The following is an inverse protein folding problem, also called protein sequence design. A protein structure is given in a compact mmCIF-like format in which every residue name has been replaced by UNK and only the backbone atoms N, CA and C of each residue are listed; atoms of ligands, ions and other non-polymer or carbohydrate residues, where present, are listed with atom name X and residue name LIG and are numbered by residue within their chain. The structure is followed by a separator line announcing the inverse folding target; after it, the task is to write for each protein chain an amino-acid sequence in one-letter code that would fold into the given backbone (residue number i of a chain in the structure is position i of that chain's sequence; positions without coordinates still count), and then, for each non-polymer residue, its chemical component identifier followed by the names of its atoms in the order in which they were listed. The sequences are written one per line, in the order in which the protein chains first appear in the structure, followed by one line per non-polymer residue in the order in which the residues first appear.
data_IF_346100891827
#
_entry.id   IF_346100891827
#
_cell.length_a   1.000
_cell.length_b   1.000
_cell.length_c   1.000
_cell.angle_alpha   90.00
_cell.angle_beta   90.00
_cell.angle_gamma   90.00
#
_symmetry.space_group_name_H-M   'P 1'
#
loop_
_entity.id
_entity.type
_entity.pdbx_description
1 polymer ?
#
# COMPACT_ATOMS: atom_id res chain seq x y z
N UNK A 1 -30.19 13.85 9.99
CA UNK A 1 -28.88 13.20 10.24
C UNK A 1 -28.99 12.63 11.20
N UNK A 2 -28.07 11.60 11.08
CA UNK A 2 -28.28 9.97 12.04
C UNK A 2 -27.04 10.44 12.95
N UNK A 3 -27.90 10.62 14.33
CA UNK A 3 -26.83 11.25 15.89
C UNK A 3 -26.04 9.79 16.02
N UNK A 4 -24.66 9.56 15.35
CA UNK A 4 -23.63 8.86 15.66
C UNK A 4 -23.44 8.85 16.88
N UNK A 5 -24.63 8.20 17.89
CA UNK A 5 -23.89 8.50 19.56
C UNK A 5 -22.87 7.69 20.00
N UNK A 6 -21.70 7.97 20.38
CA UNK A 6 -20.57 7.64 20.44
C UNK A 6 -20.81 6.82 21.95
N UNK A 7 -21.54 6.03 21.77
CA UNK A 7 -21.67 4.98 22.99
C UNK A 7 -20.45 4.15 23.55
N UNK A 8 -19.85 4.18 24.21
CA UNK A 8 -19.00 3.15 24.75
C UNK A 8 -19.37 2.08 24.57
N UNK A 9 -18.56 0.66 23.95
CA UNK A 9 -19.05 -0.60 24.54
C UNK A 9 -19.10 -0.94 25.77
N UNK A 10 -20.46 -1.81 25.69
CA UNK A 10 -20.46 -3.08 27.21
C UNK A 10 -19.84 -4.04 27.07
N UNK A 11 -19.52 -4.10 28.73
CA UNK A 11 -18.94 -5.17 29.11
C UNK A 11 -18.99 -6.70 28.44
N UNK A 12 -20.24 -6.88 28.16
CA UNK A 12 -20.96 -8.13 27.06
C UNK A 12 -20.65 -8.07 25.86
N UNK A 13 -20.06 -6.62 25.32
CA UNK A 13 -20.07 -7.06 24.02
C UNK A 13 -17.99 -7.34 24.02
N UNK A 14 -17.40 -7.16 25.33
CA UNK A 14 -16.35 -7.36 25.79
C UNK A 14 -15.84 -8.87 25.59
N UNK A 15 -16.90 -9.62 26.21
CA UNK A 15 -17.23 -11.31 26.43
C UNK A 15 -17.10 -12.19 25.37
N UNK A 16 -18.00 -11.28 24.28
CA UNK A 16 -18.61 -12.05 23.06
C UNK A 16 -17.79 -11.69 22.16
N UNK A 17 -16.80 -10.54 22.05
CA UNK A 17 -15.64 -10.79 21.20
C UNK A 17 -14.64 -12.09 20.95
N UNK A 18 -14.80 -12.20 19.33
CA UNK A 18 -14.23 -13.26 19.30
C UNK A 18 -12.97 -13.15 17.82
N UNK A 19 -12.57 -13.91 17.63
CA UNK A 19 -11.32 -13.88 16.36
C UNK A 19 -12.12 -13.31 14.83
N UNK A 20 -13.37 -14.10 14.68
CA UNK A 20 -14.50 -13.77 13.88
C UNK A 20 -14.78 -12.11 13.86
N UNK A 21 -15.43 -11.64 14.81
CA UNK A 21 -15.49 -10.32 15.18
C UNK A 21 -14.51 -9.64 14.58
N UNK A 22 -13.30 -9.88 15.52
CA UNK A 22 -11.73 -8.69 15.01
C UNK A 22 -12.07 -9.24 13.78
N UNK A 23 -11.57 -9.94 13.17
CA UNK A 23 -11.27 -10.16 11.42
C UNK A 23 -12.59 -9.54 10.61
N UNK A 24 -13.96 -9.33 10.86
CA UNK A 24 -14.92 -8.28 10.43
C UNK A 24 -14.60 -7.26 10.50
N UNK A 25 -14.36 -6.38 11.91
CA UNK A 25 -14.25 -5.14 11.83
C UNK A 25 -12.89 -4.67 11.45
N UNK A 26 -11.65 -5.70 11.75
CA UNK A 26 -10.35 -5.63 10.84
C UNK A 26 -10.83 -5.35 9.24
N UNK A 27 -11.35 -5.84 8.56
CA UNK A 27 -11.65 -5.97 7.53
C UNK A 27 -12.73 -4.79 7.06
N UNK A 28 -13.58 -4.41 8.04
CA UNK A 28 -13.98 -2.87 7.58
C UNK A 28 -13.33 -1.88 7.75
N UNK A 29 -12.48 -1.71 8.53
CA UNK A 29 -11.23 -0.35 9.10
C UNK A 29 -10.17 -0.67 7.55
N UNK A 30 -9.89 -1.71 6.94
CA UNK A 30 -9.35 -2.08 5.88
C UNK A 30 -9.84 -1.65 4.54
N UNK A 31 -11.52 -1.38 4.37
CA UNK A 31 -12.14 -0.63 3.85
C UNK A 31 -11.85 0.67 3.24
N UNK A 32 -11.45 1.24 4.55
CA UNK A 32 -11.56 2.61 4.86
C UNK A 32 -10.44 3.30 4.97
N UNK A 33 -9.12 2.48 4.37
CA UNK A 33 -7.97 2.82 4.09
C UNK A 33 -7.72 2.25 2.53
N UNK A 34 -8.28 1.48 2.13
CA UNK A 34 -7.92 0.73 0.65
C UNK A 34 -8.03 1.96 -0.38
N UNK A 35 -6.86 2.24 -0.85
CA UNK A 35 -6.58 3.47 -2.02
C UNK A 35 -7.27 2.24 -3.23
N UNK A 36 -8.15 3.29 -4.54
CA UNK A 36 -8.54 2.70 -5.51
C UNK A 36 -7.41 3.27 -6.89
N UNK A 37 -6.70 2.70 -7.63
CA UNK A 37 -6.07 2.49 -8.64
C UNK A 37 -6.72 2.77 -10.26
N UNK A 38 -6.24 3.84 -10.98
CA UNK A 38 -6.64 3.43 -12.48
C UNK A 38 -5.28 3.32 -13.31
N UNK A 39 -5.09 3.12 -14.69
CA UNK A 39 -3.90 3.59 -15.22
C UNK A 39 -4.61 4.22 -16.26
N UNK A 40 -4.13 5.70 -16.71
CA UNK A 40 -4.70 6.16 -17.80
C UNK A 40 -3.47 6.93 -18.35
N UNK A 41 -2.98 7.19 -19.63
CA UNK A 41 -2.07 7.75 -20.29
C UNK A 41 -0.35 7.46 -19.74
N UNK A 42 -0.16 5.72 -19.74
CA UNK A 42 0.71 5.92 -19.45
C UNK A 42 0.97 5.88 -17.51
N UNK A 43 0.14 6.69 -17.07
CA UNK A 43 0.47 6.83 -15.69
C UNK A 43 -0.42 6.57 -15.01
N UNK A 44 -0.66 6.08 -13.67
CA UNK A 44 -1.05 5.34 -11.99
C UNK A 44 -1.56 6.73 -11.68
N UNK A 45 -2.87 6.69 -10.98
CA UNK A 45 -3.69 7.41 -10.70
C UNK A 45 -4.36 6.65 -9.96
N UNK A 46 -3.85 6.90 -8.31
CA UNK A 46 -4.48 6.56 -7.02
C UNK A 46 -5.12 7.81 -6.32
N UNK A 47 -6.69 7.39 -5.77
CA UNK A 47 -7.41 7.81 -5.40
C UNK A 47 -7.91 7.37 -3.73
N UNK A 48 -7.10 8.28 -2.92
CA UNK A 48 -7.56 7.80 -1.21
C UNK A 48 -8.24 7.95 -0.87
N UNK A 49 -9.27 7.11 0.56
CA UNK A 49 -10.30 7.01 0.98
C UNK A 49 -10.47 8.54 1.40
N UNK A 50 -9.98 9.33 1.61
CA UNK A 50 -9.99 11.06 2.28
C UNK A 50 -10.44 11.61 0.86
N UNK A 51 -10.24 11.18 -0.73
CA UNK A 51 -10.87 11.78 -1.93
C UNK A 51 -9.78 12.60 -2.38
N UNK A 52 -8.15 12.37 -1.99
CA UNK A 52 -7.59 12.32 -2.56
C UNK A 52 -7.00 11.75 -3.78
N UNK A 53 -6.41 12.59 -5.01
CA UNK A 53 -5.90 11.63 -6.15
C UNK A 53 -4.05 12.53 -6.43
N UNK A 54 -3.56 11.10 -6.21
CA UNK A 54 -2.48 11.02 -6.82
C UNK A 54 -1.81 10.79 -7.88
N UNK A 55 -0.93 11.15 -8.84
CA UNK A 55 -0.12 11.16 -9.71
C UNK A 55 1.07 10.52 -9.67
N UNK A 56 1.39 9.36 -10.04
CA UNK A 56 2.97 8.82 -10.06
C UNK A 56 2.87 7.75 -11.84
N UNK A 57 4.14 8.29 -11.86
CA UNK A 57 4.40 7.55 -13.42
C UNK A 57 4.79 5.99 -13.43
N UNK A 58 4.18 5.21 -14.62
CA UNK A 58 4.86 3.78 -14.62
C UNK A 58 5.69 3.43 -15.48
N UNK A 59 6.69 4.49 -15.20
CA UNK A 59 7.71 4.75 -16.80
C UNK A 59 8.80 5.27 -15.68
N UNK A 60 9.82 4.73 -14.44
CA UNK A 60 10.62 5.38 -13.87
C UNK A 60 11.89 5.10 -14.52
N UNK A 61 13.00 6.43 -14.53
CA UNK A 61 14.36 5.76 -14.79
C UNK A 61 15.22 5.13 -13.61
N UNK A 62 16.76 4.47 -13.97
CA UNK A 62 16.83 3.74 -12.90
C UNK A 62 17.35 4.55 -11.76
N UNK A 63 17.34 5.69 -11.95
CA UNK A 63 17.69 6.61 -10.62
C UNK A 63 15.99 6.90 -9.57
N UNK A 64 14.63 6.59 -10.53
CA UNK A 64 13.98 6.96 -9.82
C UNK A 64 13.28 5.93 -9.16
N UNK A 65 13.89 4.54 -9.79
CA UNK A 65 13.66 3.12 -9.18
C UNK A 65 14.56 2.60 -7.98
N UNK A 66 16.02 3.29 -8.02
CA UNK A 66 16.98 3.27 -6.73
C UNK A 66 16.53 4.00 -5.61
N UNK A 67 15.89 5.21 -6.19
CA UNK A 67 15.28 6.32 -5.04
C UNK A 67 14.23 5.49 -4.41
N UNK A 68 13.29 4.35 -4.94
CA UNK A 68 12.34 3.59 -4.42
C UNK A 68 12.67 2.61 -3.49
N UNK A 69 13.93 1.73 -4.10
CA UNK A 69 14.42 0.55 -3.73
C UNK A 69 15.01 0.63 -2.65
N UNK A 70 15.78 1.89 -2.35
CA UNK A 70 16.58 1.85 -1.44
C UNK A 70 15.95 2.16 0.53
N UNK A 71 14.83 2.60 0.37
CA UNK A 71 13.56 2.30 0.96
C UNK A 71 13.24 0.45 2.29
N UNK A 72 14.50 0.05 2.41
CA UNK A 72 14.16 -1.34 3.00
C UNK A 72 15.43 -0.43 4.67
N UNK A 73 14.41 -0.70 5.71
CA UNK A 73 13.97 -1.24 6.36
C UNK A 73 13.87 -0.98 7.68
N UNK A 74 12.94 -1.12 8.06
CA UNK A 74 12.11 -0.70 9.51
C UNK A 74 12.27 0.40 10.25
N UNK A 75 11.91 2.20 10.11
CA UNK A 75 11.58 3.12 10.85
C UNK A 75 11.37 4.56 10.09
N UNK A 76 12.01 4.49 8.40
CA UNK A 76 12.31 6.01 7.83
C UNK A 76 10.79 5.86 6.82
N UNK A 77 9.99 4.74 6.80
CA UNK A 77 8.84 4.45 5.63
C UNK A 77 7.92 5.56 5.91
N UNK A 78 7.40 6.26 6.62
CA UNK A 78 6.89 7.74 6.06
C UNK A 78 7.86 8.98 5.30
N UNK A 79 8.97 8.71 5.76
CA UNK A 79 10.04 10.07 5.36
C UNK A 79 10.34 9.42 3.61
N UNK A 80 10.75 8.06 3.66
CA UNK A 80 10.37 7.93 2.33
C UNK A 80 9.20 7.79 1.56
N UNK A 81 8.16 7.25 1.97
CA UNK A 81 7.31 7.37 1.12
C UNK A 81 6.38 9.13 0.57
N UNK A 82 6.98 9.91 1.62
CA UNK A 82 7.44 11.13 1.70
C UNK A 82 7.81 11.28 -0.04
N UNK A 83 9.22 11.39 0.35
CA UNK A 83 10.39 11.54 -0.69
C UNK A 83 9.91 11.26 -2.08
N UNK A 84 9.45 9.48 -2.01
CA UNK A 84 9.00 9.27 -3.57
C UNK A 84 7.64 9.87 -4.08
N UNK A 85 6.95 10.43 -3.03
CA UNK A 85 5.54 11.24 -3.27
C UNK A 85 5.81 12.74 -3.92
N UNK A 86 7.04 13.50 -3.28
CA UNK A 86 7.59 14.95 -3.64
C UNK A 86 7.65 14.52 -4.94
N UNK A 87 8.63 13.56 -5.09
CA UNK A 87 9.65 13.33 -6.55
C UNK A 87 8.54 13.02 -8.00
N UNK A 88 7.40 12.59 -7.69
CA UNK A 88 6.48 11.84 -8.55
C UNK A 88 5.02 12.71 -8.48
N UNK A 89 4.76 13.09 -7.51
CA UNK A 89 3.49 14.19 -7.47
C UNK A 89 3.98 15.64 -7.34
N UNK A 90 4.88 15.81 -6.68
CA UNK A 90 5.39 17.09 -6.67
C UNK A 90 4.96 17.34 -4.79
N UNK A 91 5.39 18.86 -4.63
CA UNK A 91 5.25 19.09 -3.29
C UNK A 91 4.01 19.33 -2.18
N UNK A 92 2.76 19.84 -3.48
CA UNK A 92 1.89 20.14 -3.02
C UNK A 92 0.98 18.74 -2.27
N UNK A 93 1.17 17.43 -3.31
CA UNK A 93 0.84 16.55 -2.88
C UNK A 93 1.55 15.69 -1.81
N UNK A 94 2.41 15.32 -1.84
CA UNK A 94 3.76 15.30 -0.39
C UNK A 94 2.87 15.56 0.73
N UNK A 95 2.23 17.05 0.84
CA UNK A 95 1.74 17.82 1.93
C UNK A 95 0.16 17.55 2.16
N UNK A 96 -0.38 16.71 1.02
CA UNK A 96 -1.62 16.20 1.16
C UNK A 96 -1.63 14.91 1.93
N UNK A 97 -0.50 14.10 1.76
CA UNK A 97 -0.15 12.78 1.91
C UNK A 97 0.32 12.88 4.04
N UNK A 98 0.40 13.90 4.22
CA UNK A 98 0.89 13.98 5.63
C UNK A 98 -0.62 14.47 6.51
N UNK A 99 -1.73 14.08 5.97
CA UNK A 99 -2.96 14.46 6.27
C UNK A 99 -3.69 13.37 6.43
N UNK A 100 -3.31 12.89 5.25
CA UNK A 100 -3.79 11.15 5.18
C UNK A 100 -3.61 10.05 6.48
N UNK A 101 -4.20 9.12 6.91
CA UNK A 101 -3.89 8.16 7.64
C UNK A 101 -2.58 7.76 7.28
N UNK A 102 -1.62 7.12 7.77
CA UNK A 102 -0.23 6.41 7.89
C UNK A 102 -0.52 4.91 7.37
N UNK A 103 -1.43 3.96 6.78
CA UNK A 103 -1.70 2.80 6.55
C UNK A 103 -2.10 3.29 5.21
N UNK A 104 -2.96 4.41 4.49
CA UNK A 104 -2.91 4.70 3.35
C UNK A 104 -2.10 5.54 2.38
N UNK A 105 -0.90 6.11 3.07
CA UNK A 105 0.11 6.12 2.37
C UNK A 105 0.85 4.73 2.32
N UNK A 106 1.20 3.93 3.36
CA UNK A 106 2.00 2.66 2.83
C UNK A 106 0.63 1.87 1.94
N UNK A 107 -0.39 1.37 1.57
CA UNK A 107 -1.54 0.72 0.51
C UNK A 107 -1.13 1.39 -0.90
N UNK A 108 -1.07 3.03 -0.44
CA UNK A 108 -0.65 3.20 -1.93
C UNK A 108 0.95 3.04 -2.68
N UNK A 109 1.78 3.47 -2.04
CA UNK A 109 3.08 2.72 -2.60
C UNK A 109 3.26 1.19 -2.68
N UNK A 110 2.41 0.19 -1.79
CA UNK A 110 2.27 -1.04 -2.08
C UNK A 110 2.02 -1.44 -3.45
N UNK A 111 0.55 -0.99 -3.65
CA UNK A 111 -0.27 -0.98 -4.77
C UNK A 111 0.73 -0.57 -6.38
N UNK A 112 1.20 0.63 -6.54
CA UNK A 112 1.88 1.54 -6.89
C UNK A 112 3.08 0.58 -7.10
N UNK A 113 3.62 0.10 -6.24
CA UNK A 113 5.07 -0.81 -6.66
C UNK A 113 4.90 -2.42 -7.28
N UNK A 114 2.99 -3.11 -6.73
CA UNK A 114 2.73 -3.71 -7.39
C UNK A 114 2.32 -3.93 -9.12
N UNK A 115 1.91 -2.69 -8.94
CA UNK A 115 1.43 -2.16 -10.72
C UNK A 115 2.52 -2.13 -10.94
N UNK A 116 3.89 -1.23 -11.02
CA UNK A 116 5.13 -0.88 -12.04
C UNK A 116 5.91 -2.39 -11.85
N UNK A 117 5.40 -3.71 -11.31
CA UNK A 117 6.14 -4.83 -11.19
C UNK A 117 5.34 -5.64 -12.67
N UNK A 118 3.95 -5.34 -12.35
CA UNK A 118 3.05 -5.96 -13.35
C UNK A 118 3.25 -5.24 -14.46
N UNK A 119 3.61 -4.51 -14.54
CA UNK A 119 3.86 -3.52 -16.20
C UNK A 119 4.94 -3.64 -16.66
N UNK A 120 6.19 -3.77 -15.75
CA UNK A 120 7.35 -3.96 -16.94
C UNK A 120 8.06 -5.19 -16.48
N UNK A 121 6.53 -6.51 -16.59
CA UNK A 121 6.64 -7.55 -16.72
C UNK A 121 7.74 -8.57 -15.77
N UNK A 122 8.62 -7.59 -14.72
CA UNK A 122 9.15 -8.07 -14.22
C UNK A 122 8.79 -8.61 -12.44
N UNK A 123 8.59 -9.75 -12.17
CA UNK A 123 7.92 -10.51 -10.72
C UNK A 123 9.37 -9.37 -10.04
N UNK A 124 9.02 -8.17 -9.50
CA UNK A 124 10.06 -7.46 -8.44
C UNK A 124 9.92 -8.34 -7.08
N UNK A 125 10.46 -9.20 -6.53
CA UNK A 125 10.61 -10.12 -5.59
C UNK A 125 9.94 -11.48 -5.33
N UNK A 126 9.67 -12.28 -6.31
CA UNK A 126 10.22 -13.69 -6.26
C UNK A 126 11.44 -14.56 -6.21
N UNK A 127 12.15 -13.71 -4.99
CA UNK A 127 13.39 -14.84 -5.13
C UNK A 127 13.40 -15.96 -6.00
N UNK A 128 14.29 -16.80 -6.54
CA UNK A 128 14.38 -17.99 -7.22
C UNK A 128 14.99 -18.98 -5.47
N UNK A 129 14.48 -18.98 -4.59
CA UNK A 129 14.41 -20.10 -3.42
C UNK A 129 13.35 -21.14 -4.58
N UNK A 130 13.94 -21.68 -4.92
CA UNK A 130 14.80 -22.95 -4.73
C UNK A 130 15.37 -23.14 -6.43
N UNK A 131 16.57 -23.42 -6.95
CA UNK A 131 17.02 -24.19 -7.24
C UNK A 131 16.58 -25.81 -7.34
N UNK A 132 16.18 -26.72 -7.95
CA UNK A 132 16.64 -27.88 -8.30
C UNK A 132 16.62 -28.29 -6.98
N UNK A 133 15.62 -29.31 -6.32
CA UNK A 133 15.74 -30.65 -5.33
C UNK A 133 15.80 -31.53 -6.75
N UNK A 134 16.89 -31.77 -7.23
CA UNK A 134 16.98 -33.26 -7.97
C UNK A 134 16.67 -34.16 -7.60
N UNK A 135 15.98 -35.24 -7.93
CA UNK A 135 16.08 -36.47 -8.40
C UNK A 135 14.88 -36.72 -8.78
N UNK A 136 15.19 -37.84 -10.07
CA UNK A 136 16.06 -39.25 -9.83
C UNK A 136 16.97 -39.77 -10.73
N UNK A 137 17.72 -40.33 -10.79
CA UNK A 137 18.72 -41.55 -11.38
C UNK A 137 18.63 -42.60 -10.49
N UNK A 138 17.51 -43.96 -11.06
CA UNK A 138 17.81 -44.89 -9.97
C UNK A 138 18.23 -45.67 -11.77
N UNK A 139 19.15 -46.20 -11.61
CA UNK A 139 19.43 -47.77 -12.10
C UNK A 139 20.17 -48.44 -12.16
#
# INVERSE_FOLDING_TARGET
MATQQNMAPSIAEFDDWDETKETEALAEVAKQIKVRHIIKNNEYWALTPGGTVYKLPLYLSIADFEALSGASTDTDSLDQVKRILTVFAGDEQAKQLEREPMQVAFNLIQDYGETLAKSQGVELGKSPTSAESSTPMTE
#
